data_IF_053455946817
#
_entry.id   IF_053455946817
#
_cell.length_a   1.000
_cell.length_b   1.000
_cell.length_c   1.000
_cell.angle_alpha   90.00
_cell.angle_beta   90.00
_cell.angle_gamma   90.00
#
_symmetry.space_group_name_H-M   'P 1'
#
loop_
_entity.id
_entity.type
_entity.pdbx_description
1 polymer ?
#
# COMPACT_ATOMS: atom_id res chain seq x y z
N UNK A 1 -7.64 3.66 29.31
CA UNK A 1 -6.12 3.96 29.15
C UNK A 1 -6.18 4.53 27.28
N UNK A 2 -5.17 5.50 27.26
CA UNK A 2 -5.07 6.14 25.85
C UNK A 2 -4.25 5.73 24.72
N UNK A 3 -2.90 4.37 25.80
CA UNK A 3 -2.07 3.71 24.84
C UNK A 3 -3.46 2.51 24.51
N UNK A 4 -4.20 1.76 24.79
CA UNK A 4 -4.65 0.69 24.69
C UNK A 4 -5.85 1.32 23.08
N UNK A 5 -6.68 2.53 23.75
CA UNK A 5 -7.22 3.04 22.36
C UNK A 5 -5.91 3.38 20.95
N UNK A 6 -5.00 4.43 20.79
CA UNK A 6 -3.97 3.87 20.41
C UNK A 6 -3.76 2.73 19.46
N UNK A 7 -3.58 1.70 20.71
CA UNK A 7 -3.31 0.29 19.95
C UNK A 7 -4.64 -0.41 18.65
N UNK A 8 -5.34 -0.04 19.30
CA UNK A 8 -7.00 -0.56 18.49
C UNK A 8 -6.85 -0.03 17.26
N UNK A 9 -6.32 1.76 16.92
CA UNK A 9 -6.22 2.35 15.79
C UNK A 9 -5.42 1.87 15.08
N UNK A 10 -4.11 1.24 16.24
CA UNK A 10 -2.74 1.14 14.63
C UNK A 10 -3.57 -0.42 14.18
N UNK A 11 -3.94 -1.34 15.21
CA UNK A 11 -4.63 -2.73 14.54
C UNK A 11 -5.43 -2.70 13.28
N UNK A 12 -6.45 -1.68 13.77
CA UNK A 12 -7.70 -1.60 12.19
C UNK A 12 -6.84 -0.96 11.34
N UNK A 13 -6.01 0.09 11.84
CA UNK A 13 -5.49 0.98 10.91
C UNK A 13 -4.17 0.05 9.77
N UNK A 14 -3.23 -0.76 10.22
CA UNK A 14 -2.79 -1.25 9.98
C UNK A 14 -2.97 -2.45 8.64
N UNK A 15 -4.13 -2.89 9.39
CA UNK A 15 -4.70 -4.55 8.51
C UNK A 15 -5.77 -3.36 7.19
N UNK A 16 -6.47 -2.21 7.33
CA UNK A 16 -6.84 -1.84 6.56
C UNK A 16 -5.81 -0.93 5.71
N UNK A 17 -4.53 -0.79 6.17
CA UNK A 17 -3.67 0.16 4.59
C UNK A 17 -3.33 -1.71 4.37
N UNK A 18 -3.00 -2.23 4.79
CA UNK A 18 -2.33 -3.40 4.19
C UNK A 18 -3.76 -3.93 3.20
N UNK A 19 -4.45 -4.08 3.50
CA UNK A 19 -5.73 -4.40 2.58
C UNK A 19 -5.44 -3.61 1.30
N UNK A 20 -5.43 -2.27 1.75
CA UNK A 20 -5.40 -1.21 0.79
C UNK A 20 -4.10 -1.40 -0.43
N UNK A 21 -3.16 -1.58 0.15
CA UNK A 21 -2.04 -1.26 -0.49
C UNK A 21 -1.53 -2.65 -1.67
N UNK A 22 -1.70 -3.88 -0.73
CA UNK A 22 -2.06 -5.15 -1.86
C UNK A 22 -2.48 -5.41 -2.56
N UNK A 23 -4.24 -4.85 -2.35
CA UNK A 23 -5.12 -4.84 -3.30
C UNK A 23 -4.64 -3.66 -4.47
N UNK A 24 -4.10 -2.54 -3.73
CA UNK A 24 -3.08 -1.73 -5.74
C UNK A 24 -1.82 -2.32 -5.75
N UNK A 25 -1.53 -3.29 -5.56
CA UNK A 25 -0.33 -3.58 -6.02
C UNK A 25 -0.65 -4.70 -7.15
N UNK A 26 -1.83 -5.59 -6.51
CA UNK A 26 -2.56 -6.56 -7.24
C UNK A 26 -3.24 -6.35 -8.77
N UNK A 27 -3.63 -5.37 -8.34
CA UNK A 27 -4.09 -4.42 -9.46
C UNK A 27 -3.82 -3.70 -10.30
N UNK A 28 -2.16 -3.51 -9.78
CA UNK A 28 -1.03 -2.77 -11.25
C UNK A 28 -0.32 -3.58 -11.56
N UNK A 29 0.00 -4.97 -11.14
CA UNK A 29 0.62 -5.99 -11.41
C UNK A 29 0.68 -6.32 -13.15
N UNK A 30 -0.10 -5.88 -13.68
CA UNK A 30 -0.40 -6.24 -14.92
C UNK A 30 0.55 -4.89 -16.11
N UNK A 31 1.21 -3.87 -15.01
CA UNK A 31 2.12 -2.94 -15.15
C UNK A 31 3.24 -3.06 -14.60
N UNK A 32 3.40 -3.96 -14.15
CA UNK A 32 5.05 -3.92 -12.84
C UNK A 32 4.66 -3.69 -11.97
N UNK A 33 3.44 -3.18 -11.36
CA UNK A 33 3.43 -2.45 -10.16
C UNK A 33 3.99 -3.05 -9.12
N UNK A 34 4.23 -4.59 -8.84
CA UNK A 34 5.01 -5.27 -7.80
C UNK A 34 6.81 -5.10 -7.90
N UNK A 35 7.22 -4.75 -9.19
CA UNK A 35 8.85 -4.20 -8.81
C UNK A 35 8.75 -2.85 -8.31
N UNK A 36 8.35 -2.90 -7.17
CA UNK A 36 8.49 -1.75 -6.77
C UNK A 36 9.75 -0.70 -6.24
N UNK A 37 10.67 -1.33 -6.85
CA UNK A 37 12.01 -0.49 -5.81
C UNK A 37 12.40 -0.25 -7.39
N UNK A 38 12.58 -0.20 -8.70
CA UNK A 38 12.07 0.13 -10.14
C UNK A 38 11.15 1.33 -10.03
N UNK A 39 10.05 1.29 -9.54
CA UNK A 39 8.85 2.12 -9.80
C UNK A 39 9.07 3.15 -9.15
N UNK A 40 10.24 3.00 -7.57
CA UNK A 40 10.57 4.36 -6.56
C UNK A 40 11.45 5.11 -7.52
N UNK A 41 12.56 4.29 -8.18
CA UNK A 41 13.80 4.81 -8.82
C UNK A 41 13.04 5.87 -10.09
N UNK A 42 12.33 5.02 -10.64
CA UNK A 42 12.04 5.07 -12.20
C UNK A 42 10.52 5.10 -12.56
N UNK A 43 9.58 6.45 -12.31
CA UNK A 43 7.75 6.37 -12.23
C UNK A 43 7.51 5.89 -13.55
N UNK A 44 7.18 4.78 -13.39
CA UNK A 44 5.90 4.16 -14.52
C UNK A 44 4.61 3.87 -14.26
N UNK A 45 3.55 3.55 -15.17
CA UNK A 45 2.31 3.92 -15.67
C UNK A 45 1.70 2.90 -14.36
N UNK A 46 2.16 2.10 -13.75
CA UNK A 46 1.97 1.07 -12.88
C UNK A 46 2.03 2.05 -11.31
N UNK A 47 2.48 3.29 -11.24
CA UNK A 47 2.63 3.78 -9.76
C UNK A 47 1.84 5.14 -10.12
N UNK A 48 1.66 5.52 -11.82
CA UNK A 48 0.75 6.70 -12.09
C UNK A 48 -0.82 5.89 -11.78
N UNK A 49 -1.00 4.86 -12.09
CA UNK A 49 -2.63 4.53 -11.62
C UNK A 49 -2.77 4.37 -10.03
N UNK A 50 -1.77 3.67 -9.48
CA UNK A 50 -1.84 3.68 -8.27
C UNK A 50 -1.86 5.00 -6.88
N UNK A 51 -1.39 6.09 -7.44
CA UNK A 51 -2.07 7.13 -6.76
C UNK A 51 -3.16 7.83 -7.57
#
# INVERSE_FOLDING_TARGET
NPFHCLSIVFLYGSALLLAMHGGTILAVTRYGGDRELEQIVDRGTATERAA
#
